data_IF_327815272942
#
_entry.id   IF_327815272942
#
_cell.length_a   1.000
_cell.length_b   1.000
_cell.length_c   1.000
_cell.angle_alpha   90.00
_cell.angle_beta   90.00
_cell.angle_gamma   90.00
#
_symmetry.space_group_name_H-M   'P 1'
#
loop_
_entity.id
_entity.type
_entity.pdbx_description
1 polymer ?
#
# COMPACT_ATOMS: atom_id res chain seq x y z
N UNK A 1 23.25 -7.12 32.67
CA UNK A 1 23.41 -6.40 31.58
C UNK A 1 21.44 -5.62 31.20
N UNK A 2 21.68 -4.22 31.48
CA UNK A 2 20.42 -3.66 31.24
C UNK A 2 19.75 -3.87 30.11
N UNK A 3 18.95 -4.47 29.37
CA UNK A 3 17.92 -4.89 28.50
C UNK A 3 17.38 -3.71 28.04
N UNK A 4 17.98 -3.27 27.68
CA UNK A 4 17.92 -1.99 25.95
C UNK A 4 16.54 -2.20 25.45
N UNK A 5 15.09 -1.77 26.10
CA UNK A 5 14.32 -2.01 25.20
C UNK A 5 14.37 -1.24 24.16
N UNK A 6 14.41 -2.41 22.55
CA UNK A 6 14.31 -1.85 21.47
C UNK A 6 13.40 -1.04 21.52
N UNK A 7 13.60 0.37 20.30
CA UNK A 7 12.97 1.30 20.15
C UNK A 7 11.66 0.75 19.51
N UNK A 8 10.49 1.64 19.79
CA UNK A 8 9.32 1.19 19.04
C UNK A 8 9.11 0.87 17.76
N UNK A 9 9.89 1.70 16.92
CA UNK A 9 10.37 1.80 15.57
C UNK A 9 10.82 0.12 15.20
N UNK A 10 11.72 -0.10 15.84
CA UNK A 10 12.21 -1.38 15.69
C UNK A 10 11.52 -2.60 15.69
N UNK A 11 11.07 -2.74 16.88
CA UNK A 11 9.70 -3.13 17.24
C UNK A 11 9.07 -3.35 16.02
N UNK A 12 8.22 -2.19 15.38
CA UNK A 12 7.95 -2.32 14.35
C UNK A 12 8.00 -2.85 13.43
N UNK A 13 9.16 -2.79 12.64
CA UNK A 13 9.97 -3.15 11.57
C UNK A 13 9.73 -4.61 11.76
N UNK A 14 10.46 -5.49 12.96
CA UNK A 14 10.39 -6.91 13.24
C UNK A 14 8.82 -7.60 13.15
N UNK A 15 8.19 -6.96 13.67
CA UNK A 15 6.27 -7.07 13.35
C UNK A 15 5.82 -7.25 12.02
N UNK A 16 6.34 -6.09 11.31
CA UNK A 16 6.56 -6.03 10.13
C UNK A 16 6.91 -7.22 9.06
N UNK A 17 7.86 -7.45 9.33
CA UNK A 17 8.98 -8.71 9.03
C UNK A 17 7.97 -10.28 9.00
N UNK A 18 8.04 -10.55 10.19
CA UNK A 18 7.03 -11.29 10.84
C UNK A 18 5.67 -11.47 9.92
N UNK A 19 4.90 -9.97 9.49
CA UNK A 19 3.84 -10.22 9.40
C UNK A 19 4.10 -10.50 7.81
N UNK A 20 5.26 -10.38 6.71
CA UNK A 20 5.77 -10.65 5.70
C UNK A 20 5.77 -12.09 5.22
N UNK A 21 6.55 -12.39 6.41
CA UNK A 21 6.83 -13.93 6.38
C UNK A 21 5.58 -15.17 6.54
N UNK A 22 4.60 -14.37 7.10
CA UNK A 22 3.32 -14.81 7.03
C UNK A 22 2.88 -15.16 5.71
N UNK A 23 2.65 -14.43 5.04
CA UNK A 23 2.09 -13.99 3.53
C UNK A 23 3.00 -13.80 2.32
N UNK A 24 4.03 -15.02 2.46
CA UNK A 24 5.79 -14.26 1.62
C UNK A 24 4.56 -14.33 -0.30
N UNK A 25 3.90 -14.33 -0.52
CA UNK A 25 2.80 -14.53 -1.90
C UNK A 25 2.70 -13.11 -2.02
N UNK A 26 2.68 -11.86 -1.10
CA UNK A 26 1.38 -10.72 -0.92
C UNK A 26 2.75 -9.55 -1.43
N UNK A 27 3.95 -9.67 -0.87
CA UNK A 27 5.07 -8.64 -0.85
C UNK A 27 4.79 -7.82 -1.76
N UNK A 28 4.58 -6.39 -1.62
CA UNK A 28 4.78 -5.32 -3.09
C UNK A 28 6.20 -4.87 -2.83
N UNK A 29 6.48 -5.14 -4.70
CA UNK A 29 7.02 -4.01 -4.93
C UNK A 29 7.61 -2.53 -3.88
N UNK A 30 8.93 -1.71 -4.08
CA UNK A 30 8.68 -0.51 -3.45
C UNK A 30 7.98 0.36 -4.31
N UNK A 31 7.81 0.04 -5.58
CA UNK A 31 6.85 1.09 -6.33
C UNK A 31 5.87 1.06 -6.63
N UNK A 32 5.03 -0.77 -6.28
CA UNK A 32 3.78 -0.90 -5.70
C UNK A 32 3.31 -0.55 -4.44
N UNK A 33 3.86 -0.65 -3.63
CA UNK A 33 3.97 -0.17 -2.12
C UNK A 33 3.29 1.32 -2.30
N UNK A 34 4.44 1.71 -2.97
CA UNK A 34 4.30 3.47 -3.15
C UNK A 34 2.98 3.76 -3.83
N UNK A 35 2.73 3.39 -5.04
CA UNK A 35 1.34 3.20 -5.50
C UNK A 35 -0.21 3.32 -4.62
N UNK A 36 0.34 1.89 -3.46
CA UNK A 36 -0.80 1.64 -3.43
C UNK A 36 -1.10 2.50 -1.94
N UNK A 37 0.22 3.31 -1.13
CA UNK A 37 -0.21 4.35 -0.46
C UNK A 37 -1.00 5.21 -0.55
N UNK A 38 -0.36 5.79 -1.84
CA UNK A 38 -0.65 6.87 -2.50
C UNK A 38 -2.69 6.99 -3.38
N UNK A 39 -2.96 5.71 -3.72
CA UNK A 39 -4.24 5.68 -3.64
C UNK A 39 -5.04 5.32 -1.94
N UNK A 40 -4.46 4.32 -1.21
CA UNK A 40 -5.72 4.40 0.02
C UNK A 40 -5.20 5.77 0.49
N UNK A 41 -4.67 6.75 0.62
CA UNK A 41 -4.36 8.00 1.24
C UNK A 41 -5.45 9.15 0.46
N UNK A 42 -5.16 8.75 -0.52
CA UNK A 42 -6.75 9.93 -1.62
C UNK A 42 -7.84 9.18 -1.43
N UNK A 43 -8.03 7.90 -1.16
CA UNK A 43 -9.34 7.20 -0.84
C UNK A 43 -9.95 7.40 0.40
N UNK A 44 -8.93 7.98 1.56
CA UNK A 44 -9.62 8.33 2.72
C UNK A 44 -9.56 9.70 3.04
N UNK A 45 -8.93 10.89 1.97
CA UNK A 45 -9.07 12.02 2.10
C UNK A 45 -10.58 12.19 0.76
N UNK A 46 -10.81 11.09 0.50
CA UNK A 46 -12.36 11.18 -0.48
C UNK A 46 -12.16 11.86 -1.66
N UNK A 47 -10.79 11.87 -2.19
CA UNK A 47 -10.38 12.00 -3.52
C UNK A 47 -10.00 11.70 -4.16
N UNK A 48 -10.73 11.16 -5.56
CA UNK A 48 -10.93 10.06 -6.81
C UNK A 48 -9.55 10.04 -7.12
N UNK A 49 -8.39 9.02 -7.69
CA UNK A 49 -7.36 9.06 -8.03
C UNK A 49 -7.84 8.45 -9.56
N UNK A 50 -6.92 8.70 -10.86
CA UNK A 50 -7.03 8.64 -12.07
C UNK A 50 -5.59 7.80 -11.83
N UNK A 51 -5.50 6.80 -13.03
CA UNK A 51 -4.66 5.74 -13.76
C UNK A 51 -3.25 7.07 -14.06
N UNK A 52 -4.15 8.34 -14.82
CA UNK A 52 -3.51 9.09 -15.39
C UNK A 52 -2.91 9.84 -14.13
N UNK A 53 -3.10 10.31 -12.95
CA UNK A 53 -2.56 11.08 -12.12
C UNK A 53 -1.46 10.08 -11.78
N UNK A 54 -1.75 8.60 -11.26
CA UNK A 54 -0.84 7.73 -11.14
C UNK A 54 0.06 7.92 -12.26
N UNK A 55 0.23 7.85 -13.31
CA UNK A 55 1.15 7.40 -14.17
C UNK A 55 1.97 8.30 -14.10
N UNK A 56 1.26 9.63 -14.07
CA UNK A 56 2.02 10.79 -14.21
C UNK A 56 3.50 11.27 -12.68
N UNK A 57 3.46 10.30 -11.95
CA UNK A 57 3.75 10.31 -10.81
C UNK A 57 5.40 9.69 -11.31
N UNK A 58 6.31 10.74 -11.82
CA UNK A 58 7.39 10.27 -11.76
C UNK A 58 8.63 10.54 -11.05
N UNK A 59 8.63 10.49 -9.64
CA UNK A 59 9.00 10.20 -8.32
C UNK A 59 8.74 8.91 -8.10
N UNK A 60 7.71 7.78 -8.53
CA UNK A 60 7.63 7.00 -8.38
C UNK A 60 8.21 6.04 -9.63
N UNK A 61 8.07 6.15 -11.01
CA UNK A 61 9.12 5.65 -11.91
C UNK A 61 8.59 6.39 -12.89
N UNK A 62 9.27 5.77 -14.11
CA UNK A 62 8.44 6.01 -15.56
C UNK A 62 6.93 5.55 -15.77
N UNK A 63 5.98 6.57 -16.72
CA UNK A 63 5.05 5.72 -17.01
C UNK A 63 4.56 4.57 -17.46
N UNK A 64 5.57 3.44 -17.94
CA UNK A 64 5.51 2.20 -18.57
C UNK A 64 5.66 1.15 -17.34
N UNK A 65 6.51 1.60 -16.51
CA UNK A 65 6.78 0.64 -15.40
C UNK A 65 5.44 0.93 -13.82
N UNK A 66 5.20 2.27 -14.12
CA UNK A 66 3.96 2.39 -13.34
C UNK A 66 2.58 2.15 -13.69
N UNK A 67 2.69 1.82 -14.82
CA UNK A 67 1.74 1.23 -15.53
C UNK A 67 1.60 -0.01 -15.62
N UNK A 68 2.57 -1.05 -15.39
CA UNK A 68 2.72 -2.33 -15.37
C UNK A 68 2.81 -2.54 -13.84
N UNK A 69 3.05 -1.88 -13.13
CA UNK A 69 2.70 -2.07 -11.77
C UNK A 69 1.65 -1.95 -11.02
N UNK A 70 0.95 -1.05 -11.66
CA UNK A 70 -0.60 -0.55 -11.30
C UNK A 70 -1.42 -1.67 -11.76
N UNK A 71 -1.32 -2.71 -13.34
CA UNK A 71 -1.61 -3.77 -13.81
C UNK A 71 -1.60 -4.98 -12.84
N UNK A 72 -0.45 -5.04 -11.97
CA UNK A 72 -0.03 -6.39 -11.51
C UNK A 72 -0.38 -6.00 -9.76
N UNK A 73 -1.21 -5.08 -9.52
CA UNK A 73 -1.62 -4.52 -7.82
C UNK A 73 -3.39 -4.95 -8.33
N UNK A 74 -3.27 -4.27 -9.64
CA UNK A 74 -4.97 -5.48 -9.84
C UNK A 74 -5.10 -6.23 -9.68
N UNK A 75 -4.32 -7.46 -10.90
CA UNK A 75 -3.98 -8.77 -11.03
C UNK A 75 -4.21 -9.61 -9.17
N UNK A 76 -3.47 -8.54 -8.25
CA UNK A 76 -3.17 -9.53 -6.69
C UNK A 76 -4.38 -8.86 -6.07
N UNK A 77 -5.14 -8.21 -6.86
CA UNK A 77 -6.41 -8.04 -5.98
C UNK A 77 -6.37 -6.69 -5.06
N UNK A 78 -5.54 -5.88 -5.18
CA UNK A 78 -5.52 -4.75 -4.19
C UNK A 78 -5.82 -3.48 -4.63
N UNK A 79 -6.50 -3.61 -5.82
CA UNK A 79 -7.43 -2.05 -6.55
C UNK A 79 -7.94 -3.09 -7.76
N UNK A 80 -8.70 -2.17 -7.63
CA UNK A 80 -9.66 -1.93 -8.71
C UNK A 80 -9.79 -0.45 -9.76
N UNK A 81 -9.95 -0.66 -11.14
CA UNK A 81 -9.97 0.25 -11.63
C UNK A 81 -11.28 0.28 -12.23
N UNK A 82 -12.52 1.45 -12.46
CA UNK A 82 -13.64 1.15 -12.49
C UNK A 82 -13.44 2.50 -13.75
N UNK A 83 -14.25 2.71 -14.68
CA UNK A 83 -14.70 3.40 -15.48
C UNK A 83 -15.74 4.77 -14.68
N UNK A 84 -15.47 5.56 -15.31
CA UNK A 84 -16.81 6.70 -14.20
C UNK A 84 -17.33 6.75 -15.54
N UNK A 85 -18.97 7.43 -15.36
CA UNK A 85 -19.61 7.83 -15.55
C UNK A 85 -19.16 8.30 -17.00
N UNK A 86 -18.23 9.05 -17.20
CA UNK A 86 -17.58 9.45 -18.53
C UNK A 86 -17.15 8.29 -19.86
N UNK A 87 -17.19 7.49 -19.21
CA UNK A 87 -16.69 6.26 -19.78
C UNK A 87 -15.06 6.39 -20.14
N UNK A 88 -14.27 7.39 -20.21
CA UNK A 88 -12.81 8.25 -20.72
C UNK A 88 -11.68 7.90 -19.66
N UNK A 89 -12.34 8.02 -18.49
CA UNK A 89 -11.08 8.38 -17.31
C UNK A 89 -11.26 7.02 -16.65
N UNK A 90 -10.23 6.37 -15.87
CA UNK A 90 -10.09 4.62 -15.36
C UNK A 90 -9.99 5.34 -14.26
N UNK A 91 -10.43 5.28 -13.16
CA UNK A 91 -10.26 5.57 -11.62
C UNK A 91 -9.69 4.12 -10.63
N UNK A 92 -8.90 4.69 -9.75
CA UNK A 92 -8.22 3.22 -8.99
C UNK A 92 -9.10 3.67 -7.53
N UNK A 93 -9.26 2.26 -7.37
CA UNK A 93 -10.18 2.31 -5.98
C UNK A 93 -9.47 1.02 -5.02
N UNK A 94 -9.11 1.52 -4.16
CA UNK A 94 -8.21 0.58 -3.32
C UNK A 94 -9.62 -0.98 -2.19
N UNK A 95 -9.03 -2.44 -3.14
CA UNK A 95 -10.29 -3.09 -2.59
C UNK A 95 -10.31 -3.44 -1.19
N UNK A 96 -11.14 -4.43 -0.47
CA UNK A 96 -10.77 -4.33 0.77
C UNK A 96 -9.68 -5.62 1.60
N UNK A 97 -8.62 -5.98 0.64
CA UNK A 97 -7.40 -6.67 0.38
C UNK A 97 -6.71 -5.87 0.58
N UNK A 98 -6.56 -4.46 0.25
CA UNK A 98 -5.55 -3.09 0.19
C UNK A 98 -5.81 -2.91 1.72
N UNK A 99 -7.08 -2.30 2.16
CA UNK A 99 -7.53 -2.10 3.54
C UNK A 99 -7.24 -2.71 4.65
N UNK A 100 -7.75 -4.31 4.85
CA UNK A 100 -6.85 -5.13 5.56
C UNK A 100 -5.33 -5.21 5.98
N UNK A 101 -4.89 -4.97 4.55
CA UNK A 101 -3.35 -5.01 4.55
C UNK A 101 -2.93 -3.75 5.44
N UNK A 102 -3.73 -3.07 5.37
CA UNK A 102 -3.20 -1.60 5.66
C UNK A 102 -3.61 -1.85 7.81
N UNK A 103 -4.72 -2.66 8.18
CA UNK A 103 -5.44 -2.37 9.06
C UNK A 103 -4.67 -3.79 10.04
N UNK A 104 -4.12 -4.76 9.25
CA UNK A 104 -2.62 -5.70 9.82
C UNK A 104 -1.51 -4.70 10.32
N UNK A 105 -0.88 -4.14 9.06
CA UNK A 105 0.34 -2.85 9.65
C UNK A 105 -0.29 -1.82 10.52
N UNK A 106 -1.45 -1.25 10.99
CA UNK A 106 -2.01 -0.76 11.76
C UNK A 106 -2.06 -1.42 13.50
N UNK A 107 -2.31 -2.58 13.13
CA UNK A 107 -2.36 -3.36 14.40
C UNK A 107 -0.48 -3.84 14.77
N UNK A 108 0.32 -4.10 13.74
CA UNK A 108 1.49 -4.35 14.19
C UNK A 108 2.16 -2.98 15.34
N UNK A 109 2.08 -1.68 14.42
CA UNK A 109 2.43 -0.13 14.69
C UNK A 109 1.51 -0.15 16.12
N UNK A 110 0.28 -0.63 16.82
CA UNK A 110 -0.05 -0.19 18.06
C UNK A 110 0.58 -1.60 19.30
N UNK A 111 0.73 -2.14 18.49
CA UNK A 111 1.51 -3.62 19.12
C UNK A 111 2.79 -2.82 19.11
N UNK A 112 3.80 -2.52 18.67
CA UNK A 112 4.83 -1.84 18.70
C UNK A 112 5.40 -0.50 19.75
N UNK A 113 3.93 -0.19 19.62
CA UNK A 113 3.96 1.34 20.19
C UNK A 113 3.50 0.90 21.80
N UNK A 114 2.16 -0.42 22.08
CA UNK A 114 2.09 -0.67 23.24
C UNK A 114 2.98 -1.02 24.29
N UNK A 115 3.79 -1.99 23.33
CA UNK A 115 5.01 -3.22 23.94
C UNK A 115 5.91 -1.74 24.37
N UNK A 116 5.56 -0.61 24.59
CA UNK A 116 6.91 0.23 25.17
C UNK A 116 6.90 0.06 26.57
#
# INVERSE_FOLDING_TARGET
MSTIKPPSYIRFLNLLDALDRINPGKSLDSIEEGLLNKIVLSFHEKQSILVGDLISMAELGSQATLHGRLKNLSAMGYITMAANEDGRKKEVIPTKIAIKRYEEISKCLEKAVKAS
#
